data_IF_981776910732
#
_entry.id   IF_981776910732
#
_cell.length_a   1.000
_cell.length_b   1.000
_cell.length_c   1.000
_cell.angle_alpha   90.00
_cell.angle_beta   90.00
_cell.angle_gamma   90.00
#
_symmetry.space_group_name_H-M   'P 1'
#
loop_
_entity.id
_entity.type
_entity.pdbx_description
1 polymer ?
#
# COMPACT_ATOMS: atom_id res chain seq x y z
N UNK A 1 -0.05 -4.67 -12.92
CA UNK A 1 -1.07 -3.33 -13.17
C UNK A 1 -1.64 -3.78 -11.79
N UNK A 2 -1.85 -4.57 -11.06
CA UNK A 2 -3.78 -4.57 -10.37
C UNK A 2 -2.81 -3.96 -8.62
N UNK A 3 -1.64 -4.20 -8.16
CA UNK A 3 -0.86 -3.72 -7.24
C UNK A 3 -1.31 -2.48 -7.16
N UNK A 4 -1.03 -2.05 -8.42
CA UNK A 4 -0.70 0.08 -8.27
C UNK A 4 -2.41 0.07 -7.97
N UNK A 5 -3.45 -0.08 -8.99
CA UNK A 5 -4.79 -0.17 -8.39
C UNK A 5 -5.17 -0.36 -6.49
N UNK A 6 -4.43 -1.39 -6.53
CA UNK A 6 -5.25 -1.11 -5.53
C UNK A 6 -4.27 -0.41 -4.31
N UNK A 7 -3.27 0.20 -4.41
CA UNK A 7 -2.50 0.97 -3.90
C UNK A 7 -3.25 2.33 -4.18
N UNK A 8 -3.73 2.61 -5.30
CA UNK A 8 -4.51 4.22 -5.28
C UNK A 8 -5.85 3.61 -4.73
N UNK A 9 -6.50 3.06 -4.60
CA UNK A 9 -7.27 2.66 -3.89
C UNK A 9 -7.45 2.67 -2.58
N UNK A 10 -6.57 2.38 -1.84
CA UNK A 10 -6.25 2.36 -0.66
C UNK A 10 -5.92 4.09 0.43
N UNK A 11 -4.91 3.61 -1.01
CA UNK A 11 -4.91 5.96 -0.28
C UNK A 11 -6.16 6.72 -0.74
N UNK A 12 -6.95 6.55 -1.77
CA UNK A 12 -8.51 7.31 -1.81
C UNK A 12 -9.17 7.12 -0.51
N UNK A 13 -9.39 5.36 -0.10
CA UNK A 13 -9.88 5.10 1.10
C UNK A 13 -9.24 5.86 2.20
N UNK A 14 -7.90 6.04 2.32
CA UNK A 14 -7.56 6.86 3.52
C UNK A 14 -7.81 8.40 3.60
N UNK A 15 -7.78 8.71 2.34
CA UNK A 15 -8.03 10.27 2.45
C UNK A 15 -9.35 10.48 2.72
N UNK A 16 -10.44 9.86 1.67
CA UNK A 16 -12.09 9.79 2.45
C UNK A 16 -12.23 9.65 4.10
N UNK A 17 -11.55 8.72 4.57
CA UNK A 17 -11.60 8.60 5.81
C UNK A 17 -11.04 9.66 6.73
N UNK A 18 -10.20 10.28 5.91
CA UNK A 18 -9.45 11.74 7.19
C UNK A 18 -10.60 12.57 6.34
N UNK A 19 -10.70 12.14 5.48
CA UNK A 19 -11.85 13.76 5.57
C UNK A 19 -13.47 13.24 6.24
N UNK A 20 -14.11 12.21 6.37
CA UNK A 20 -15.05 12.04 6.74
C UNK A 20 -15.04 12.22 8.52
N UNK A 21 -13.79 12.01 8.93
CA UNK A 21 -13.21 12.08 10.65
C UNK A 21 -13.20 13.48 10.63
N UNK A 22 -12.81 14.34 9.24
CA UNK A 22 -12.20 16.01 10.01
C UNK A 22 -13.76 16.60 9.62
N UNK A 23 -14.79 15.93 8.87
CA UNK A 23 -15.84 16.98 9.01
C UNK A 23 -16.97 16.59 10.30
N UNK A 24 -16.58 15.46 10.96
CA UNK A 24 -17.33 15.29 11.68
C UNK A 24 -16.75 16.02 13.09
N UNK A 25 -15.22 15.86 13.48
CA UNK A 25 -14.85 16.01 14.21
C UNK A 25 -15.09 17.85 14.15
N UNK A 26 -15.19 18.93 13.55
CA UNK A 26 -15.42 19.71 12.81
C UNK A 26 -16.41 20.04 13.42
N UNK A 27 -17.69 19.08 13.55
CA UNK A 27 -19.19 19.55 13.33
C UNK A 27 -20.02 20.26 12.28
N UNK A 28 -19.26 19.75 11.61
CA UNK A 28 -19.65 20.43 9.80
C UNK A 28 -20.49 19.49 9.43
N UNK A 29 -21.92 19.79 8.57
CA UNK A 29 -22.74 19.17 8.40
C UNK A 29 -22.25 18.09 7.30
N UNK A 30 -22.67 16.67 7.47
CA UNK A 30 -22.38 15.33 6.64
C UNK A 30 -22.93 15.05 5.66
N UNK A 31 -22.76 16.73 4.44
CA UNK A 31 -22.88 16.75 3.21
C UNK A 31 -22.46 16.31 2.15
N UNK A 32 -22.82 15.75 0.79
CA UNK A 32 -22.08 15.33 -0.36
C UNK A 32 -21.52 16.55 -0.70
N UNK A 33 -22.04 17.72 -0.99
CA UNK A 33 -20.94 19.10 -0.83
C UNK A 33 -19.82 18.70 -0.07
N UNK A 34 -20.28 19.13 0.86
CA UNK A 34 -19.08 19.31 2.11
C UNK A 34 -17.85 18.52 2.16
N UNK A 35 -18.58 17.00 1.41
CA UNK A 35 -17.39 16.16 1.63
C UNK A 35 -16.48 16.49 -0.04
N UNK A 36 -17.33 16.53 -1.14
CA UNK A 36 -16.96 16.98 -2.35
C UNK A 36 -15.62 18.40 -1.79
N UNK A 37 -16.01 19.50 -1.40
CA UNK A 37 -15.55 20.57 -1.21
C UNK A 37 -13.87 20.64 -0.74
N UNK A 38 -13.51 19.65 0.54
CA UNK A 38 -12.73 18.91 1.40
C UNK A 38 -12.08 17.97 0.90
N UNK A 39 -12.67 17.72 0.06
CA UNK A 39 -11.73 15.94 -0.26
C UNK A 39 -11.35 16.35 -1.28
N UNK A 40 -11.74 17.04 -2.15
CA UNK A 40 -11.41 17.30 -3.91
C UNK A 40 -9.56 17.59 -4.05
N UNK A 41 -8.88 18.35 -2.88
CA UNK A 41 -7.81 18.81 -2.98
C UNK A 41 -7.13 17.17 -2.87
N UNK A 42 -7.47 16.58 -1.93
CA UNK A 42 -6.37 15.71 -1.41
C UNK A 42 -6.38 14.61 -2.43
N UNK A 43 -7.97 14.27 -3.17
CA UNK A 43 -7.92 13.14 -4.22
C UNK A 43 -7.00 13.89 -5.61
N UNK A 44 -6.85 15.19 -5.75
CA UNK A 44 -5.95 15.66 -6.30
C UNK A 44 -4.57 15.71 -6.17
N UNK A 45 -4.18 15.91 -4.95
CA UNK A 45 -2.64 15.50 -4.52
C UNK A 45 -2.57 14.10 -4.24
N UNK A 46 -3.23 12.93 -3.86
CA UNK A 46 -2.84 11.44 -4.10
C UNK A 46 -3.04 11.17 -5.44
N UNK A 47 -3.68 11.91 -7.06
CA UNK A 47 -3.18 11.64 -8.01
C UNK A 47 -1.85 11.90 -8.53
N UNK A 48 -1.57 13.19 -8.25
CA UNK A 48 -0.20 13.21 -8.48
C UNK A 48 0.83 13.15 -7.70
N UNK A 49 1.23 12.68 -6.81
CA UNK A 49 1.58 12.00 -5.72
C UNK A 49 1.99 10.60 -6.61
N UNK A 50 0.60 9.76 -7.59
CA UNK A 50 0.92 8.48 -7.83
C UNK A 50 1.48 8.92 -9.55
N UNK A 51 0.93 9.65 -9.86
CA UNK A 51 1.78 10.07 -11.33
C UNK A 51 3.14 10.65 -11.55
N UNK A 52 3.12 11.37 -10.52
CA UNK A 52 5.09 12.21 -10.35
C UNK A 52 6.31 11.01 -10.15
N UNK A 53 5.70 9.53 -9.36
CA UNK A 53 6.60 8.72 -8.83
C UNK A 53 6.82 7.85 -9.81
N UNK A 54 5.81 7.84 -10.51
CA UNK A 54 4.91 6.88 -11.63
C UNK A 54 5.25 5.30 -10.97
N UNK A 55 4.38 5.49 -9.73
CA UNK A 55 4.28 4.41 -8.80
C UNK A 55 3.50 2.84 -9.24
N UNK A 56 3.40 2.85 -10.67
CA UNK A 56 3.12 1.49 -12.04
C UNK A 56 4.56 0.72 -11.56
N UNK A 57 5.50 1.39 -11.33
CA UNK A 57 7.07 0.32 -11.32
C UNK A 57 7.34 -0.38 -10.03
N UNK A 58 6.63 0.08 -8.58
CA UNK A 58 7.09 -0.43 -7.60
C UNK A 58 6.08 0.15 -6.52
N UNK A 59 4.77 -0.47 -6.91
CA UNK A 59 3.65 0.45 -5.90
C UNK A 59 3.53 -0.61 -4.64
N UNK A 60 4.04 -1.10 -4.11
CA UNK A 60 4.10 -1.24 -2.53
C UNK A 60 5.90 -1.00 -1.66
N UNK A 61 6.38 -0.35 -2.76
CA UNK A 61 7.28 -0.34 -1.66
C UNK A 61 7.19 1.01 -0.60
N UNK A 62 7.12 1.05 0.77
CA UNK A 62 7.18 1.24 1.71
C UNK A 62 8.27 3.05 1.03
N UNK A 63 9.13 2.39 1.75
CA UNK A 63 10.43 3.17 1.04
C UNK A 63 11.30 3.32 -0.22
N UNK A 64 11.84 3.76 -1.23
CA UNK A 64 11.37 5.39 -0.80
C UNK A 64 9.48 5.93 -1.80
N UNK A 65 9.02 5.01 -2.29
CA UNK A 65 8.13 5.53 -2.95
C UNK A 65 6.78 6.00 -2.32
N UNK A 66 6.62 4.96 -1.39
CA UNK A 66 5.33 5.58 -0.23
C UNK A 66 5.65 7.11 0.19
N UNK A 67 6.58 7.32 0.91
CA UNK A 67 6.82 8.68 1.76
C UNK A 67 6.81 9.23 0.51
N UNK A 68 7.47 9.53 -0.61
CA UNK A 68 7.46 10.52 -1.37
C UNK A 68 5.94 10.71 -2.30
N UNK A 69 5.01 9.42 -2.36
CA UNK A 69 3.67 9.86 -2.95
C UNK A 69 2.74 10.99 -1.47
N UNK A 70 3.22 9.94 -0.14
CA UNK A 70 2.63 11.03 0.86
C UNK A 70 3.39 12.44 0.75
N UNK A 71 4.65 12.47 0.80
CA UNK A 71 4.79 14.09 0.77
C UNK A 71 4.30 14.84 -0.58
N UNK A 72 4.27 14.68 -1.44
CA UNK A 72 3.69 15.22 -2.92
C UNK A 72 2.09 15.39 -2.66
N UNK A 73 1.28 14.56 -1.73
CA UNK A 73 0.07 14.31 -1.53
C UNK A 73 -0.11 15.73 -0.53
N UNK A 74 0.53 16.02 0.38
CA UNK A 74 0.46 16.96 1.44
C UNK A 74 1.07 17.91 0.59
N UNK A 75 1.64 18.45 0.10
CA UNK A 75 2.39 19.40 -0.82
C UNK A 75 1.25 20.20 -1.62
N UNK A 76 0.93 19.08 -2.83
CA UNK A 76 -0.20 19.28 -3.74
C UNK A 76 -1.50 19.40 -3.10
N UNK A 77 -1.97 19.12 -2.06
CA UNK A 77 -3.20 19.74 -0.87
C UNK A 77 -3.64 20.96 -0.58
N UNK A 78 -2.06 21.38 0.78
CA UNK A 78 -1.77 22.75 0.74
C UNK A 78 -1.45 23.20 -0.31
N UNK A 79 -1.09 23.23 -1.65
CA UNK A 79 -1.19 24.51 -2.44
C UNK A 79 -2.25 24.61 -2.92
N UNK A 80 -3.18 23.76 -3.45
CA UNK A 80 -4.79 23.82 -4.18
C UNK A 80 -5.54 24.80 -2.38
N UNK A 81 -5.34 24.14 -1.22
CA UNK A 81 -6.12 24.79 -0.38
C UNK A 81 -5.70 26.38 -0.33
N UNK A 82 -4.39 26.61 -0.19
CA UNK A 82 -3.92 27.95 0.20
C UNK A 82 -4.57 29.03 -1.46
N UNK A 83 -4.26 28.04 -2.78
CA UNK A 83 -4.70 29.18 -3.94
C UNK A 83 -6.02 28.88 -4.19
N UNK A 84 -7.39 28.47 -3.12
CA UNK A 84 -8.32 28.84 -3.13
C UNK A 84 -9.06 29.41 -2.17
N UNK A 85 -8.07 29.87 -1.25
CA UNK A 85 -8.24 30.33 0.49
C UNK A 85 -9.06 29.54 1.32
N UNK A 86 -8.99 28.08 0.94
CA UNK A 86 -9.38 27.33 1.76
C UNK A 86 -9.38 27.06 3.29
N UNK A 87 -8.53 28.01 3.74
CA UNK A 87 -8.03 27.93 5.44
C UNK A 87 -6.72 27.08 5.16
N UNK A 88 -5.42 27.56 5.52
CA UNK A 88 -4.43 26.68 5.35
C UNK A 88 -3.71 27.15 7.19
N UNK A 89 -4.40 26.63 7.92
CA UNK A 89 -4.09 26.71 9.50
C UNK A 89 -2.81 26.19 10.04
N UNK A 90 -1.87 26.49 10.49
CA UNK A 90 -0.39 25.79 10.84
C UNK A 90 -0.82 24.40 11.39
N UNK A 91 -1.83 24.53 12.29
CA UNK A 91 -2.50 23.13 13.04
C UNK A 91 -2.91 21.95 11.73
N UNK A 92 -3.81 22.63 10.91
CA UNK A 92 -4.37 22.05 9.83
C UNK A 92 -3.28 21.25 8.94
N UNK A 93 -2.36 21.97 8.69
CA UNK A 93 -0.93 21.64 7.68
C UNK A 93 -0.48 20.30 8.81
N UNK A 94 -0.15 20.49 10.03
CA UNK A 94 0.60 19.14 11.22
C UNK A 94 -0.40 17.91 10.80
N UNK A 95 -1.44 18.44 11.75
CA UNK A 95 -2.37 17.18 11.84
C UNK A 95 -2.88 16.56 10.60
N UNK A 96 -3.02 17.00 9.64
CA UNK A 96 -3.48 16.30 8.01
C UNK A 96 -1.94 15.38 7.73
N UNK A 97 -0.80 16.32 7.46
CA UNK A 97 0.62 15.65 7.36
C UNK A 97 0.40 13.73 8.37
N UNK A 98 0.37 14.00 10.04
CA UNK A 98 0.47 12.97 10.34
C UNK A 98 -0.61 12.10 9.95
N UNK A 99 -1.66 12.34 10.29
CA UNK A 99 -2.82 11.21 9.93
C UNK A 99 -2.94 11.03 8.68
N UNK A 100 -2.92 12.02 7.58
CA UNK A 100 -2.51 10.95 6.16
C UNK A 100 -1.32 9.98 6.25
N UNK A 101 -0.23 10.40 6.56
CA UNK A 101 0.88 9.47 6.47
C UNK A 101 0.75 8.63 7.56
N UNK A 102 -0.08 8.19 8.39
CA UNK A 102 -0.23 7.13 9.28
C UNK A 102 -1.56 6.57 8.66
N UNK A 103 -2.32 6.81 7.53
CA UNK A 103 -3.24 5.99 6.86
C UNK A 103 -2.32 5.41 5.97
N UNK A 104 -2.27 6.45 4.93
CA UNK A 104 -1.50 6.06 3.78
C UNK A 104 -0.34 4.85 3.78
N UNK A 105 0.94 4.95 4.76
CA UNK A 105 1.65 3.82 4.75
C UNK A 105 1.75 3.20 5.86
N UNK A 106 0.39 3.21 6.92
CA UNK A 106 -0.06 2.23 7.90
C UNK A 106 -0.61 1.19 6.84
N UNK A 107 -1.75 1.36 5.90
CA UNK A 107 -2.03 0.23 4.90
C UNK A 107 -1.03 -0.14 4.20
N UNK A 108 -0.09 0.55 3.64
CA UNK A 108 0.73 -0.06 2.88
C UNK A 108 1.55 -1.12 3.32
N UNK A 109 2.05 -0.68 4.90
CA UNK A 109 2.84 -1.75 5.82
C UNK A 109 1.64 -3.26 5.57
N UNK A 110 0.57 -3.08 6.00
CA UNK A 110 -0.10 -3.87 6.53
C UNK A 110 -0.70 -4.70 4.90
N UNK A 111 -0.41 -4.13 4.09
CA UNK A 111 -0.44 -4.75 2.40
C UNK A 111 0.80 -6.07 2.25
N UNK A 112 1.81 -4.96 3.14
CA UNK A 112 3.18 -5.75 3.15
C UNK A 112 3.43 -7.02 3.57
N UNK A 113 2.85 -6.57 4.92
CA UNK A 113 2.91 -7.66 5.84
C UNK A 113 1.95 -9.01 5.30
N UNK A 114 0.80 -8.76 4.92
CA UNK A 114 -0.16 -9.78 4.81
C UNK A 114 0.08 -10.53 2.96
N UNK A 115 1.12 -9.55 2.23
CA UNK A 115 1.32 -10.17 0.97
C UNK A 115 2.86 -10.90 1.05
N UNK A 116 3.39 -10.92 2.63
CA UNK A 116 4.74 -11.29 2.69
C UNK A 116 4.62 -13.29 3.16
N UNK A 117 3.31 -13.65 3.54
CA UNK A 117 3.01 -14.84 3.74
C UNK A 117 2.80 -15.52 3.35
N UNK A 118 2.53 -15.00 2.11
CA UNK A 118 2.08 -16.46 0.77
C UNK A 118 3.28 -17.00 0.41
N UNK A 119 4.32 -16.03 -0.24
CA UNK A 119 5.56 -15.77 -1.20
C UNK A 119 6.72 -16.92 0.30
N UNK A 120 6.05 -16.98 1.29
CA UNK A 120 7.13 -17.95 2.55
C UNK A 120 6.59 -19.27 2.20
N UNK A 121 4.94 -19.37 2.34
CA UNK A 121 4.25 -20.69 2.12
C UNK A 121 4.65 -21.36 0.69
N UNK A 122 5.10 -20.74 -0.46
CA UNK A 122 5.63 -21.07 -1.96
C UNK A 122 6.63 -22.21 -1.96
N UNK A 123 7.51 -20.88 -1.14
CA UNK A 123 9.00 -21.17 -0.58
C UNK A 123 9.20 -22.73 0.16
N UNK A 124 8.19 -22.60 1.21
CA UNK A 124 8.56 -23.72 1.81
C UNK A 124 8.01 -25.25 0.65
N UNK A 125 6.63 -25.04 0.60
CA UNK A 125 5.70 -26.22 0.03
C UNK A 125 7.37 -26.45 -1.39
N UNK A 126 7.53 -25.55 -1.98
CA UNK A 126 8.67 -26.05 -3.26
C UNK A 126 9.91 -26.62 -2.19
N UNK A 127 10.42 -26.54 -1.39
CA UNK A 127 11.44 -27.35 -0.40
C UNK A 127 11.23 -28.33 -0.15
N UNK A 128 9.50 -28.60 0.71
CA UNK A 128 9.40 -30.16 0.71
C UNK A 128 8.99 -31.05 -0.42
N UNK A 129 8.85 -30.36 -1.79
CA UNK A 129 8.26 -30.99 -2.81
C UNK A 129 10.03 -31.19 -3.34
N UNK A 130 11.09 -30.71 -3.39
CA UNK A 130 12.49 -31.24 -3.68
C UNK A 130 13.03 -32.03 -2.74
N UNK A 131 12.86 -32.16 -1.69
CA UNK A 131 13.04 -33.09 -0.26
C UNK A 131 12.64 -34.55 -0.67
N UNK A 132 11.58 -35.10 -0.91
CA UNK A 132 10.58 -35.68 -1.17
C UNK A 132 10.88 -36.32 -2.50
N UNK A 133 11.87 -36.32 -3.68
CA UNK A 133 11.64 -36.30 -4.71
C UNK A 133 13.16 -36.68 -4.42
N UNK A 134 13.79 -36.53 -3.74
CA UNK A 134 15.20 -36.80 -3.69
C UNK A 134 15.56 -37.94 -2.84
N UNK A 135 14.40 -38.22 -1.82
CA UNK A 135 14.58 -39.38 -0.85
C UNK A 135 13.41 -40.57 -1.79
N UNK A 136 12.97 -39.96 -2.65
CA UNK A 136 12.61 -41.40 -4.01
C UNK A 136 13.32 -41.79 -4.56
N UNK A 137 14.29 -40.86 -5.52
CA UNK A 137 15.61 -41.35 -6.05
C UNK A 137 16.34 -42.45 -5.20
N UNK A 138 17.00 -42.12 -4.23
CA UNK A 138 17.66 -42.85 -3.66
C UNK A 138 16.76 -44.13 -2.61
N UNK A 139 15.47 -44.11 -2.59
CA UNK A 139 14.77 -45.33 -2.24
C UNK A 139 14.84 -46.26 -3.61
N UNK A 140 14.57 -45.86 -4.91
CA UNK A 140 14.71 -46.34 -6.04
C UNK A 140 15.88 -47.26 -6.33
N UNK A 141 16.77 -46.44 -6.38
CA UNK A 141 18.64 -46.74 -6.17
C UNK A 141 18.80 -47.81 -5.66
N UNK A 142 18.28 -48.04 -4.24
CA UNK A 142 19.00 -48.87 -3.27
C UNK A 142 18.04 -50.30 -3.41
N UNK A 143 16.98 -50.37 -4.49
CA UNK A 143 16.66 -51.79 -5.05
C UNK A 143 16.94 -52.17 -6.50
N UNK A 144 18.37 -52.24 -6.80
CA UNK A 144 19.49 -52.49 -7.63
C UNK A 144 19.34 -53.86 -7.52
N UNK A 145 18.95 -54.87 -8.93
CA UNK A 145 19.27 -56.77 -8.43
C UNK A 145 20.40 -56.55 -8.07
N UNK A 146 20.59 -57.57 -6.91
CA UNK A 146 21.94 -58.16 -6.61
C UNK A 146 22.06 -59.11 -7.52
N UNK A 147 23.20 -58.75 -8.09
CA UNK A 147 23.86 -59.89 -9.17
C UNK A 147 24.07 -61.25 -8.45
N UNK A 148 23.13 -62.28 -8.98
CA UNK A 148 23.79 -63.65 -8.95
C UNK A 148 25.06 -64.17 -9.20
N UNK A 149 26.53 -63.96 -9.76
CA UNK A 149 27.17 -64.76 -10.47
C UNK A 149 28.63 -64.00 -9.82
N UNK A 150 28.86 -65.22 -8.58
CA UNK A 150 30.58 -65.85 -8.43
C UNK A 150 30.25 -67.05 -8.17
#
# INVERSE_FOLDING_TARGET
>A
MFRSVGALIGDVLAVMLFVIIGLFQHGQEMSAQNMFLVGWPFLVGVLIGHLAIRSWRAPFRLWPHGVFIWAITVVCCMAIRTLFSAGTETSFVVVTAIVTGVLMLGWRAVALFLTRGERLQVIDLSSAGTADAAAGEDASTADGPADPRS
#
